data_IF_109354826453
#
_entry.id   IF_109354826453
#
_cell.length_a   1.000
_cell.length_b   1.000
_cell.length_c   1.000
_cell.angle_alpha   90.00
_cell.angle_beta   90.00
_cell.angle_gamma   90.00
#
_symmetry.space_group_name_H-M   'P 1'
#
loop_
_entity.id
_entity.type
_entity.pdbx_description
1 polymer ?
#
# COMPACT_ATOMS: atom_id res chain seq x y z
N UNK A 1 -29.70 3.14 49.47
CA UNK A 1 -29.61 2.58 47.98
C UNK A 1 -28.52 1.43 47.72
N UNK A 2 -28.87 0.76 47.75
CA UNK A 2 -27.71 -0.27 47.56
C UNK A 2 -26.64 -0.61 46.45
N UNK A 3 -25.84 -1.23 46.78
CA UNK A 3 -24.33 -1.08 45.46
C UNK A 3 -24.57 -2.76 45.19
N UNK A 4 -24.64 -3.71 43.64
CA UNK A 4 -23.98 -4.80 43.36
C UNK A 4 -23.70 -4.64 42.15
N UNK A 5 -22.22 -5.37 42.04
CA UNK A 5 -21.77 -5.38 40.51
C UNK A 5 -22.22 -7.46 40.03
N UNK A 6 -22.48 -6.78 38.93
CA UNK A 6 -22.74 -8.36 38.17
C UNK A 6 -21.63 -8.76 37.55
N UNK A 7 -20.87 -9.63 37.83
CA UNK A 7 -20.01 -10.42 37.68
C UNK A 7 -20.46 -11.79 36.96
N UNK A 8 -20.10 -11.38 35.24
CA UNK A 8 -20.37 -13.27 35.07
C UNK A 8 -19.53 -13.77 34.41
N UNK A 9 -18.57 -15.13 34.97
CA UNK A 9 -17.91 -15.33 34.86
C UNK A 9 -18.25 -16.53 33.77
N UNK A 10 -18.05 -16.94 32.51
CA UNK A 10 -17.75 -18.20 31.72
C UNK A 10 -16.76 -19.08 31.80
N UNK A 11 -16.63 -19.86 32.33
CA UNK A 11 -15.42 -21.17 32.39
C UNK A 11 -16.24 -21.86 31.43
N UNK A 12 -15.07 -22.12 30.55
CA UNK A 12 -14.15 -23.27 30.19
C UNK A 12 -15.43 -24.64 29.59
N UNK A 13 -14.95 -25.12 28.32
CA UNK A 13 -15.37 -26.46 28.00
C UNK A 13 -14.00 -26.85 26.94
N UNK A 14 -13.80 -27.94 27.65
CA UNK A 14 -11.82 -28.82 26.95
C UNK A 14 -12.95 -30.10 26.77
N UNK A 15 -12.09 -30.16 25.34
CA UNK A 15 -12.07 -31.76 24.70
C UNK A 15 -12.63 -31.87 23.39
N UNK A 16 -12.11 -32.90 22.68
CA UNK A 16 -10.88 -33.66 22.88
C UNK A 16 -11.44 -34.77 21.43
N UNK A 17 -10.14 -35.32 21.67
CA UNK A 17 -9.95 -36.57 20.42
C UNK A 17 -10.03 -35.77 18.69
N UNK A 18 -9.13 -36.71 17.57
CA UNK A 18 -8.25 -38.03 18.01
C UNK A 18 -7.58 -38.03 16.79
N UNK A 19 -6.56 -38.39 16.52
CA UNK A 19 -5.38 -39.29 15.86
C UNK A 19 -6.01 -40.00 14.97
N UNK A 20 -5.59 -40.29 13.77
CA UNK A 20 -4.80 -41.42 12.65
C UNK A 20 -5.31 -41.38 11.30
N UNK A 21 -3.91 -41.40 10.77
CA UNK A 21 -3.48 -42.71 9.90
C UNK A 21 -4.41 -42.52 8.10
N UNK A 22 -3.66 -42.09 7.16
CA UNK A 22 -3.26 -43.11 6.21
C UNK A 22 -2.37 -42.67 5.51
N UNK A 23 -0.93 -42.41 5.48
CA UNK A 23 -0.02 -42.95 4.19
C UNK A 23 -0.42 -43.59 3.00
N UNK A 24 -0.44 -43.07 2.13
CA UNK A 24 -0.58 -43.94 1.08
C UNK A 24 0.99 -43.94 0.09
N UNK A 25 2.20 -44.45 0.09
CA UNK A 25 3.00 -44.41 -0.65
C UNK A 25 3.09 -45.20 -2.09
N UNK A 26 2.43 -44.63 -3.14
CA UNK A 26 2.64 -45.51 -4.52
C UNK A 26 3.82 -45.55 -4.83
N UNK A 27 5.18 -46.36 -4.75
CA UNK A 27 6.31 -46.51 -5.30
C UNK A 27 5.98 -47.67 -6.55
N UNK A 28 6.79 -47.53 -7.65
CA UNK A 28 6.92 -48.44 -8.55
C UNK A 28 5.85 -49.08 -9.22
N UNK A 29 5.53 -48.73 -11.30
CA UNK A 29 6.80 -49.67 -11.52
C UNK A 29 6.57 -49.41 -13.17
N UNK A 30 7.45 -49.54 -14.00
CA UNK A 30 7.27 -49.61 -15.23
C UNK A 30 6.87 -48.66 -16.02
N UNK A 31 7.76 -47.59 -17.00
CA UNK A 31 9.04 -48.08 -18.00
C UNK A 31 9.88 -47.49 -18.45
N UNK A 32 10.79 -48.24 -18.62
CA UNK A 32 12.58 -47.88 -19.39
C UNK A 32 11.89 -48.34 -20.39
N UNK A 33 12.00 -47.39 -21.53
CA UNK A 33 12.74 -47.67 -23.08
C UNK A 33 12.14 -46.23 -23.83
N UNK A 34 13.07 -45.28 -23.98
CA UNK A 34 13.60 -44.35 -25.02
C UNK A 34 14.85 -43.83 -25.22
N UNK A 35 16.02 -43.96 -24.63
CA UNK A 35 17.36 -43.17 -25.05
C UNK A 35 18.20 -43.77 -26.57
N UNK A 36 18.01 -43.00 -26.96
CA UNK A 36 19.06 -42.81 -28.83
C UNK A 36 18.29 -43.14 -29.39
N UNK A 37 17.53 -42.38 -30.00
CA UNK A 37 17.71 -42.14 -31.79
C UNK A 37 17.16 -40.61 -31.62
N UNK A 38 17.35 -39.34 -32.05
CA UNK A 38 17.95 -39.08 -33.24
C UNK A 38 19.28 -37.69 -32.78
N UNK A 39 20.45 -37.87 -32.30
CA UNK A 39 21.65 -36.98 -32.71
C UNK A 39 22.43 -37.12 -33.81
N UNK A 40 21.83 -35.84 -34.97
CA UNK A 40 21.97 -35.27 -35.65
C UNK A 40 20.87 -35.39 -37.17
N UNK A 41 19.98 -34.54 -36.53
CA UNK A 41 19.48 -33.88 -37.72
C UNK A 41 19.66 -32.53 -37.35
N UNK A 42 20.07 -31.50 -38.12
CA UNK A 42 20.40 -30.81 -38.90
C UNK A 42 20.13 -29.25 -37.79
N UNK A 43 21.30 -28.45 -37.57
CA UNK A 43 21.81 -27.20 -37.04
C UNK A 43 20.57 -26.62 -38.46
N UNK A 44 20.57 -25.16 -37.61
CA UNK A 44 19.40 -24.62 -38.66
C UNK A 44 18.24 -24.85 -38.45
N UNK A 45 17.63 -24.46 -36.86
CA UNK A 45 16.24 -24.09 -36.86
C UNK A 45 16.36 -22.61 -35.61
N UNK A 46 16.87 -21.95 -36.22
CA UNK A 46 16.32 -20.27 -35.83
C UNK A 46 16.54 -20.00 -34.26
N UNK A 47 17.36 -20.07 -33.57
CA UNK A 47 17.12 -19.32 -32.21
C UNK A 47 16.85 -17.96 -32.40
N UNK A 48 15.84 -17.72 -33.00
CA UNK A 48 15.12 -16.15 -32.66
C UNK A 48 14.88 -15.98 -31.02
N UNK A 49 16.55 -15.50 -31.20
CA UNK A 49 16.69 -15.02 -29.76
C UNK A 49 15.39 -14.13 -29.51
N UNK A 50 14.27 -14.09 -28.46
CA UNK A 50 13.37 -13.44 -28.41
C UNK A 50 14.04 -12.24 -27.51
N UNK A 51 14.61 -11.19 -28.55
CA UNK A 51 15.13 -9.95 -27.58
C UNK A 51 13.81 -9.14 -27.87
N UNK A 52 12.66 -9.86 -26.76
CA UNK A 52 11.86 -9.02 -26.13
C UNK A 52 13.33 -7.65 -25.82
N UNK A 53 13.18 -6.58 -26.57
CA UNK A 53 13.61 -5.26 -25.92
C UNK A 53 12.59 -4.68 -25.16
N UNK A 54 13.09 -5.06 -24.00
CA UNK A 54 12.55 -4.16 -22.87
C UNK A 54 12.04 -2.97 -23.08
N UNK A 55 11.38 -2.74 -23.60
CA UNK A 55 11.26 -0.89 -24.00
C UNK A 55 11.71 -0.27 -22.61
N UNK A 56 12.50 0.76 -22.51
CA UNK A 56 12.78 1.00 -21.24
C UNK A 56 11.25 2.05 -21.25
N UNK A 57 10.34 1.97 -20.27
CA UNK A 57 9.42 2.39 -20.54
C UNK A 57 9.93 4.36 -20.08
N UNK A 58 9.39 5.01 -20.64
CA UNK A 58 9.83 6.61 -20.19
C UNK A 58 9.07 6.71 -18.82
N UNK A 59 10.08 7.89 -18.02
CA UNK A 59 9.58 7.48 -16.36
C UNK A 59 8.27 8.20 -16.40
N UNK A 60 7.24 7.40 -16.14
CA UNK A 60 5.96 8.15 -15.22
C UNK A 60 5.63 8.71 -14.36
N UNK A 61 5.20 9.92 -14.40
CA UNK A 61 4.69 10.32 -13.29
C UNK A 61 3.12 10.69 -12.55
N UNK A 62 2.90 10.33 -11.89
CA UNK A 62 1.34 10.40 -10.95
C UNK A 62 1.64 11.61 -10.20
N UNK A 63 0.56 11.84 -9.81
CA UNK A 63 -0.40 12.83 -8.75
C UNK A 63 -1.06 11.96 -7.92
N UNK A 64 -1.06 11.72 -6.60
CA UNK A 64 -2.26 11.40 -6.06
C UNK A 64 -2.71 12.81 -4.99
N UNK A 65 -3.91 13.28 -5.01
CA UNK A 65 -4.41 14.08 -4.79
C UNK A 65 -5.72 13.65 -3.55
N UNK A 66 -5.13 13.98 -2.10
CA UNK A 66 -6.13 13.66 -1.13
C UNK A 66 -6.87 14.65 -0.44
N UNK A 67 -8.10 14.74 -0.31
CA UNK A 67 -8.87 15.99 0.37
C UNK A 67 -9.34 15.23 1.71
N UNK A 68 -9.24 16.15 2.53
CA UNK A 68 -9.45 15.95 3.87
C UNK A 68 -10.47 17.26 4.26
N UNK A 69 -11.13 16.75 5.39
CA UNK A 69 -12.19 17.72 6.53
C UNK A 69 -12.61 17.55 7.62
N UNK A 70 -12.03 18.94 8.40
CA UNK A 70 -11.95 18.74 9.67
C UNK A 70 -13.07 17.75 10.38
N UNK A 71 -12.85 17.35 11.30
CA UNK A 71 -13.53 16.07 11.83
C UNK A 71 -14.59 16.74 12.74
N UNK A 72 -15.70 16.98 12.84
CA UNK A 72 -16.57 17.72 13.29
C UNK A 72 -16.52 17.01 15.79
N UNK A 73 -16.52 15.69 15.64
CA UNK A 73 -16.20 14.95 16.36
C UNK A 73 -14.40 15.07 17.72
N UNK A 74 -13.22 15.56 16.94
CA UNK A 74 -12.25 15.24 16.88
C UNK A 74 -11.36 16.22 17.25
N UNK A 75 -10.85 17.47 17.59
CA UNK A 75 -10.44 18.72 17.80
C UNK A 75 -9.55 18.31 16.82
N UNK A 76 -8.96 19.24 15.60
CA UNK A 76 -7.47 18.86 15.43
C UNK A 76 -7.21 17.69 14.28
N UNK A 77 -8.30 17.03 14.18
CA UNK A 77 -8.17 15.79 13.45
C UNK A 77 -8.57 16.42 12.08
N UNK A 78 -8.46 15.62 11.03
CA UNK A 78 -9.06 15.93 9.51
C UNK A 78 -9.48 14.02 9.17
N UNK A 79 -10.92 14.11 8.75
CA UNK A 79 -11.38 12.78 8.13
C UNK A 79 -10.72 13.02 6.81
N UNK A 80 -10.65 11.55 5.79
CA UNK A 80 -10.57 11.96 4.76
C UNK A 80 -11.62 11.55 3.75
N UNK A 81 -11.79 12.30 2.50
CA UNK A 81 -12.59 12.46 1.81
C UNK A 81 -13.15 12.12 0.84
N UNK A 82 -11.72 11.82 -0.16
CA UNK A 82 -11.37 11.37 -1.37
C UNK A 82 -9.76 11.45 -1.48
N UNK A 83 -9.92 10.42 -2.60
CA UNK A 83 -8.44 10.44 -3.41
C UNK A 83 -8.91 10.37 -5.22
N UNK A 84 -7.86 11.17 -5.71
CA UNK A 84 -7.63 11.26 -6.62
C UNK A 84 -6.26 10.90 -7.56
N UNK A 85 -6.35 9.77 -7.98
CA UNK A 85 -4.85 9.55 -9.11
C UNK A 85 -5.00 9.83 -10.32
N UNK A 86 -3.96 11.33 -10.74
CA UNK A 86 -4.22 11.88 -11.67
C UNK A 86 -2.96 11.53 -12.61
N UNK A 87 -2.44 11.39 -14.30
CA UNK A 87 -1.47 11.30 -14.52
C UNK A 87 -0.96 12.71 -14.94
N UNK A 88 0.61 13.29 -14.57
CA UNK A 88 0.81 14.76 -14.69
C UNK A 88 1.03 14.89 -16.20
N UNK A 89 1.58 14.23 -17.50
CA UNK A 89 1.52 14.32 -18.16
C UNK A 89 0.05 14.55 -19.02
N UNK A 90 -0.88 13.94 -18.45
CA UNK A 90 -2.45 13.73 -19.18
C UNK A 90 -3.15 13.80 -17.97
N UNK A 91 -3.26 14.91 -17.31
CA UNK A 91 -4.30 15.62 -16.15
C UNK A 91 -5.80 15.65 -16.42
N UNK A 92 -6.53 15.27 -17.57
CA UNK A 92 -7.74 15.16 -17.97
C UNK A 92 -8.00 13.58 -17.96
N UNK A 93 -7.29 12.66 -17.56
CA UNK A 93 -7.68 11.43 -17.47
C UNK A 93 -7.32 10.96 -15.72
N UNK A 94 -8.39 10.97 -15.16
CA UNK A 94 -8.75 10.73 -13.99
C UNK A 94 -8.76 9.45 -13.59
N UNK A 95 -7.82 8.63 -13.27
CA UNK A 95 -7.59 7.13 -13.27
C UNK A 95 -8.90 6.04 -12.57
N UNK A 96 -8.71 6.67 -11.26
CA UNK A 96 -10.11 6.19 -10.48
C UNK A 96 -9.82 7.07 -9.34
N UNK A 97 -11.06 7.23 -8.82
CA UNK A 97 -11.39 7.52 -7.25
C UNK A 97 -11.12 6.17 -6.54
N UNK A 98 -9.99 6.21 -5.51
CA UNK A 98 -10.35 4.51 -4.92
C UNK A 98 -10.56 5.18 -3.45
N UNK A 99 -11.88 4.23 -3.01
CA UNK A 99 -12.58 4.55 -1.72
C UNK A 99 -11.24 3.85 -0.89
N UNK A 100 -10.37 4.31 -0.52
CA UNK A 100 -9.18 4.16 0.53
C UNK A 100 -9.53 4.05 1.69
N UNK A 101 -9.04 3.44 2.58
CA UNK A 101 -9.24 3.04 4.06
C UNK A 101 -8.14 4.21 4.54
N UNK A 102 -7.33 4.58 3.89
CA UNK A 102 -6.24 6.10 4.21
C UNK A 102 -7.09 6.32 5.22
N UNK A 103 -6.47 6.57 6.45
CA UNK A 103 -7.15 6.86 7.49
C UNK A 103 -7.15 8.87 7.95
N UNK A 104 -6.74 8.69 9.13
CA UNK A 104 -6.98 10.75 9.98
C UNK A 104 -5.67 10.89 9.35
N UNK A 105 -5.87 12.77 9.01
CA UNK A 105 -4.48 13.49 9.28
C UNK A 105 -4.65 14.26 10.82
N UNK A 106 -3.59 14.54 11.30
CA UNK A 106 -3.03 15.53 12.18
C UNK A 106 -2.22 16.11 11.79
N UNK A 107 -2.33 17.46 12.72
CA UNK A 107 -1.20 18.20 12.51
C UNK A 107 -0.73 18.44 14.26
N UNK A 108 0.11 18.01 14.21
CA UNK A 108 1.34 18.12 15.98
C UNK A 108 2.64 18.42 15.50
N UNK A 109 2.72 20.04 16.04
CA UNK A 109 4.18 20.20 16.61
C UNK A 109 5.35 19.87 15.40
N UNK A 110 4.68 20.95 14.43
CA UNK A 110 5.51 20.57 13.34
C UNK A 110 5.71 19.53 12.33
N UNK A 111 4.70 18.23 12.44
CA UNK A 111 4.66 17.11 12.03
C UNK A 111 3.14 16.96 10.95
N UNK A 112 2.98 16.30 10.13
CA UNK A 112 1.96 15.82 9.67
C UNK A 112 1.73 14.58 10.21
N UNK A 113 0.99 13.88 10.77
CA UNK A 113 0.44 12.51 11.16
C UNK A 113 -0.77 12.16 10.17
N UNK A 114 -0.25 10.91 9.55
CA UNK A 114 -1.10 9.72 8.78
C UNK A 114 -1.40 8.66 9.88
N UNK A 115 -2.45 8.13 10.10
CA UNK A 115 -2.98 7.26 10.39
C UNK A 115 -3.86 6.48 9.60
N UNK A 116 -4.09 5.13 9.34
CA UNK A 116 -4.58 4.09 8.68
C UNK A 116 -5.09 2.62 9.46
N UNK A 117 -6.33 2.21 9.97
CA UNK A 117 -6.51 1.24 9.94
C UNK A 117 -5.67 0.32 8.43
N UNK A 118 -5.15 -0.87 8.98
CA UNK A 118 -4.76 -1.84 8.32
C UNK A 118 -5.20 -3.01 8.55
N UNK A 119 -6.33 -3.94 7.87
CA UNK A 119 -6.23 -5.61 7.84
C UNK A 119 -4.90 -6.22 8.04
N UNK A 120 -4.85 -6.90 9.08
CA UNK A 120 -3.48 -7.98 9.13
C UNK A 120 -4.02 -9.29 9.74
N UNK A 121 -3.80 -10.10 9.37
CA UNK A 121 -4.23 -11.34 9.88
C UNK A 121 -5.35 -11.43 10.62
N UNK A 122 -6.77 -10.94 10.18
CA UNK A 122 -7.80 -11.55 10.91
C UNK A 122 -7.87 -10.23 12.22
N UNK A 123 -7.16 -9.50 12.39
CA UNK A 123 -6.85 -8.40 13.27
C UNK A 123 -6.81 -6.77 12.24
N UNK A 124 -7.24 -5.51 12.99
CA UNK A 124 -7.08 -4.16 12.60
C UNK A 124 -5.54 -3.85 13.32
N UNK A 125 -4.74 -3.50 12.21
CA UNK A 125 -3.28 -2.36 12.88
C UNK A 125 -3.44 -1.10 12.56
N UNK A 126 -2.75 -0.33 12.98
CA UNK A 126 -2.90 1.20 12.93
C UNK A 126 -1.41 1.31 12.78
N UNK A 127 -1.61 1.95 11.13
CA UNK A 127 -0.32 2.38 10.50
C UNK A 127 -0.10 3.55 10.98
N UNK A 128 0.64 4.45 11.07
CA UNK A 128 0.86 5.77 11.53
C UNK A 128 2.52 5.95 10.82
N UNK A 129 2.25 7.46 9.96
CA UNK A 129 3.38 7.80 9.39
C UNK A 129 3.78 9.26 10.04
N UNK A 130 4.75 9.98 10.65
CA UNK A 130 4.92 11.16 11.18
C UNK A 130 5.90 11.75 10.23
N UNK A 131 5.41 12.92 9.56
CA UNK A 131 6.24 13.67 8.49
C UNK A 131 6.77 15.03 9.09
N UNK A 132 7.81 15.42 8.92
CA UNK A 132 8.06 16.61 9.01
C UNK A 132 7.59 17.81 8.15
N UNK A 133 6.84 18.79 8.49
CA UNK A 133 6.76 20.07 7.67
C UNK A 133 7.03 21.26 7.74
N UNK A 134 7.46 21.84 6.87
CA UNK A 134 7.91 23.36 6.78
C UNK A 134 6.76 24.05 6.13
N UNK A 135 5.89 25.04 7.12
CA UNK A 135 4.80 26.18 6.81
C UNK A 135 5.66 27.13 5.76
N UNK A 136 4.99 27.30 4.28
CA UNK A 136 5.08 28.11 3.33
C UNK A 136 3.89 28.75 3.72
N UNK A 137 4.26 30.44 4.13
CA UNK A 137 2.77 31.43 4.46
C UNK A 137 1.72 30.70 5.75
N UNK A 138 0.17 31.12 5.76
CA UNK A 138 -0.42 31.01 6.13
C UNK A 138 -1.29 29.66 6.12
N UNK A 139 -1.53 28.99 4.63
CA UNK A 139 -1.97 27.73 4.72
C UNK A 139 -1.36 26.88 3.89
N UNK A 140 -0.37 26.74 3.22
CA UNK A 140 0.61 25.87 3.03
C UNK A 140 1.77 25.09 4.11
N UNK A 141 1.71 23.65 3.21
CA UNK A 141 2.11 22.57 4.34
C UNK A 141 3.09 21.61 3.39
N UNK A 142 4.63 22.16 3.28
CA UNK A 142 5.65 21.64 2.34
C UNK A 142 6.24 20.10 3.24
N UNK A 143 6.03 19.41 3.11
CA UNK A 143 6.61 18.06 3.96
C UNK A 143 7.98 17.95 3.43
N UNK A 144 8.91 17.63 3.97
CA UNK A 144 10.55 17.69 3.94
C UNK A 144 10.68 16.31 4.07
N UNK A 145 10.60 15.43 2.65
CA UNK A 145 10.92 14.32 2.40
C UNK A 145 12.20 14.09 2.76
N UNK A 146 13.24 14.96 2.82
CA UNK A 146 14.96 14.82 2.45
C UNK A 146 14.92 15.19 4.46
N UNK A 147 14.40 15.04 5.05
CA UNK A 147 14.39 14.98 6.84
C UNK A 147 13.52 14.15 7.41
N UNK A 148 12.73 13.11 6.56
CA UNK A 148 11.90 12.29 6.92
C UNK A 148 12.66 10.72 6.71
N UNK A 149 12.86 9.85 7.92
CA UNK A 149 13.73 8.94 8.33
C UNK A 149 13.05 7.60 7.39
N UNK A 150 13.68 6.52 7.30
CA UNK A 150 13.20 5.67 6.20
C UNK A 150 12.53 4.68 6.29
N UNK A 151 11.95 4.93 7.86
CA UNK A 151 11.05 4.32 8.31
C UNK A 151 9.71 4.85 8.41
N UNK A 152 9.88 6.19 8.23
CA UNK A 152 8.64 6.69 8.13
C UNK A 152 8.35 6.77 6.52
N UNK A 153 9.30 7.28 5.19
CA UNK A 153 9.13 7.04 3.99
C UNK A 153 8.48 5.53 3.95
N UNK A 154 8.94 4.39 4.32
CA UNK A 154 8.04 2.78 4.33
C UNK A 154 6.99 3.09 4.97
N UNK A 155 6.70 3.93 6.03
CA UNK A 155 5.36 3.76 6.89
C UNK A 155 4.24 4.55 5.39
N UNK A 156 4.83 5.50 5.41
CA UNK A 156 4.06 7.05 3.79
C UNK A 156 4.12 5.57 2.57
N UNK A 157 5.15 4.83 2.21
CA UNK A 157 4.73 3.91 1.23
C UNK A 157 3.68 2.94 1.32
N UNK A 158 3.75 2.42 2.32
CA UNK A 158 2.47 1.44 2.81
C UNK A 158 0.90 1.76 2.75
N UNK A 159 1.09 3.01 3.47
CA UNK A 159 -0.37 3.80 3.68
C UNK A 159 -0.87 4.24 2.43
N UNK A 160 0.18 4.22 1.28
CA UNK A 160 -0.40 4.84 -0.33
C UNK A 160 -0.43 3.56 -1.51
N UNK A 161 0.42 2.48 -0.54
CA UNK A 161 0.54 1.15 -1.57
C UNK A 161 -0.86 0.89 -2.35
N UNK A 162 -2.08 1.06 -1.73
CA UNK A 162 -3.35 0.42 -2.03
C UNK A 162 -3.71 1.35 -3.38
N UNK A 163 -2.60 2.66 -3.68
CA UNK A 163 -3.01 3.51 -4.64
C UNK A 163 -2.10 3.50 -5.61
N UNK A 164 -0.86 2.68 -5.22
CA UNK A 164 -0.17 3.09 -6.18
C UNK A 164 0.02 1.66 -6.78
N UNK A 165 -0.48 0.36 -5.92
CA UNK A 165 -0.13 -1.02 -6.48
C UNK A 165 -1.17 -1.28 -7.71
N UNK A 166 -2.17 -0.45 -8.48
CA UNK A 166 -3.06 -0.20 -9.47
C UNK A 166 -1.89 0.65 -10.55
N UNK A 167 -0.83 0.68 -10.34
CA UNK A 167 0.19 1.21 -11.63
C UNK A 167 1.14 0.44 -11.95
N UNK A 168 1.07 0.58 -13.58
CA UNK A 168 2.18 -0.28 -14.24
C UNK A 168 3.38 0.57 -13.61
N UNK A 169 4.50 -0.58 -13.23
CA UNK A 169 5.87 -0.17 -12.52
C UNK A 169 6.14 -0.27 -11.09
N UNK A 170 4.79 0.04 -10.27
CA UNK A 170 4.63 0.32 -9.20
C UNK A 170 6.13 -0.07 -8.22
N UNK A 171 6.32 -1.23 -8.81
CA UNK A 171 8.10 -2.01 -8.02
C UNK A 171 9.16 -0.56 -7.92
N UNK A 172 9.15 0.24 -8.90
CA UNK A 172 10.21 1.03 -8.80
C UNK A 172 9.31 3.00 -8.27
N UNK A 173 8.15 2.67 -7.73
CA UNK A 173 7.66 3.87 -7.07
C UNK A 173 8.13 4.54 -6.18
N UNK A 174 9.27 5.94 -6.19
CA UNK A 174 9.58 6.63 -5.84
C UNK A 174 8.72 7.56 -5.11
N UNK A 175 8.36 8.37 -4.04
CA UNK A 175 7.38 9.57 -3.67
C UNK A 175 8.23 10.58 -3.12
N UNK A 176 8.87 11.38 -3.87
CA UNK A 176 9.42 13.18 -4.16
C UNK A 176 8.86 13.79 -3.66
N UNK A 177 7.73 14.63 -3.33
CA UNK A 177 7.37 15.88 -2.70
C UNK A 177 6.04 15.44 -2.10
N UNK A 178 5.50 16.01 -0.86
CA UNK A 178 4.31 15.78 -0.79
C UNK A 178 4.01 17.58 0.08
N UNK A 179 3.04 17.86 -0.60
CA UNK A 179 2.49 19.37 -0.06
C UNK A 179 0.94 19.70 0.31
N UNK A 180 0.71 20.40 1.56
CA UNK A 180 -0.81 20.24 1.83
C UNK A 180 -1.15 22.01 1.91
N UNK A 181 -1.84 22.25 1.05
CA UNK A 181 -2.57 23.28 1.28
C UNK A 181 -4.14 23.51 1.99
N UNK A 182 -4.10 24.29 3.04
CA UNK A 182 -5.56 24.68 4.31
C UNK A 182 -5.96 25.66 3.84
N UNK A 183 -7.55 24.93 3.23
CA UNK A 183 -8.26 26.23 3.25
C UNK A 183 -9.81 25.68 3.87
N UNK A 184 -10.22 26.79 4.59
CA UNK A 184 -10.88 27.25 5.92
C UNK A 184 -10.70 25.71 6.79
N UNK A 185 -11.63 25.05 6.78
CA UNK A 185 -11.96 23.66 7.44
C UNK A 185 -11.07 22.19 6.74
N UNK A 186 -11.06 22.39 5.33
CA UNK A 186 -10.35 21.66 4.30
C UNK A 186 -9.15 21.53 4.45
N UNK A 187 -8.36 20.32 4.21
CA UNK A 187 -6.96 20.18 4.16
C UNK A 187 -6.65 19.69 2.62
N UNK A 188 -5.78 19.52 1.71
CA UNK A 188 -5.92 18.81 0.57
C UNK A 188 -4.37 18.65 0.59
N UNK A 189 -4.15 17.56 0.48
CA UNK A 189 -2.59 16.93 0.20
C UNK A 189 -2.84 16.35 -1.28
N UNK A 190 -1.22 16.58 -1.58
CA UNK A 190 -0.98 16.58 -3.21
C UNK A 190 0.84 15.42 -2.64
N UNK A 191 0.82 13.96 -3.36
CA UNK A 191 1.92 13.63 -3.00
C UNK A 191 2.32 13.61 -5.33
N UNK A 192 3.54 13.55 -5.16
CA UNK A 192 4.27 13.09 -6.42
C UNK A 192 4.83 11.95 -5.99
N UNK A 193 4.37 11.10 -7.02
CA UNK A 193 5.04 10.03 -7.56
C UNK A 193 5.68 9.66 -8.89
N UNK A 194 6.86 8.94 -8.72
CA UNK A 194 7.81 8.86 -10.36
C UNK A 194 7.81 7.39 -9.88
N UNK A 195 7.39 7.23 -11.46
CA UNK A 195 7.69 5.08 -11.46
C UNK A 195 8.98 5.53 -12.82
N UNK A 196 9.92 4.69 -12.79
CA UNK A 196 11.15 4.40 -13.39
C UNK A 196 10.89 2.98 -14.05
#
# INVERSE_FOLDING_TARGET
MNKTPLIIIFLLSAGLCGVSFAKVSFDSWLDMSHERAIATVKENKTTIIDQRVEKKSDPKNYRIASAYKRSKSIWGVYDKIKDELVETNKPKKQLKTLRTNLGELILKDGQVVLISPIPYEGSTQIEVANLPYKKKGKNQYIIQMDKTTDIQKAALARLYSPLIDGLDGHEKAEINTMSCLKKKSRFSCELDVKIQ
#
